data_IF_524473898770
#
_entry.id   IF_524473898770
#
_cell.length_a   1.000
_cell.length_b   1.000
_cell.length_c   1.000
_cell.angle_alpha   90.00
_cell.angle_beta   90.00
_cell.angle_gamma   90.00
#
_symmetry.space_group_name_H-M   'P 1'
#
loop_
_entity.id
_entity.type
_entity.pdbx_description
1 polymer ?
#
# COMPACT_ATOMS: atom_id res chain seq x y z
N UNK A 1 -22.44 -9.97 -2.16
CA UNK A 1 -21.98 -11.55 -1.52
C UNK A 1 -21.49 -12.21 -2.68
N UNK A 2 -19.92 -12.52 -3.16
CA UNK A 2 -19.81 -13.75 -3.72
C UNK A 2 -18.33 -14.52 -3.70
N UNK A 3 -18.06 -15.27 -4.04
CA UNK A 3 -16.94 -15.73 -3.58
C UNK A 3 -16.27 -16.00 -4.82
N UNK A 4 -14.92 -15.74 -5.23
CA UNK A 4 -14.00 -15.70 -6.37
C UNK A 4 -13.05 -16.78 -6.15
N UNK A 5 -12.62 -17.81 -6.96
CA UNK A 5 -11.57 -18.73 -6.98
C UNK A 5 -11.17 -18.61 -7.89
N UNK A 6 -9.44 -18.06 -7.71
CA UNK A 6 -8.57 -17.54 -8.96
C UNK A 6 -7.85 -18.94 -8.99
N UNK A 7 -7.21 -18.65 -10.21
CA UNK A 7 -6.52 -20.15 -10.97
C UNK A 7 -5.13 -20.57 -10.14
N UNK A 8 -4.94 -19.78 -8.66
CA UNK A 8 -3.90 -20.11 -7.66
C UNK A 8 -4.79 -20.85 -6.54
N UNK A 9 -6.02 -21.15 -6.63
CA UNK A 9 -6.59 -21.86 -5.77
C UNK A 9 -6.82 -20.87 -4.29
N UNK A 10 -6.75 -19.45 -4.49
CA UNK A 10 -6.78 -18.91 -2.97
C UNK A 10 -8.89 -18.81 -2.82
N UNK A 11 -8.96 -18.34 -2.17
CA UNK A 11 -10.37 -17.99 -1.35
C UNK A 11 -10.99 -16.71 -1.37
N UNK A 12 -11.21 -15.87 -2.16
CA UNK A 12 -11.11 -14.63 -2.38
C UNK A 12 -13.16 -14.18 -2.49
N UNK A 13 -13.06 -13.73 -0.66
CA UNK A 13 -14.71 -13.38 -0.65
C UNK A 13 -15.17 -12.00 -0.50
N UNK A 14 -15.61 -11.30 -1.58
CA UNK A 14 -15.77 -10.12 -1.99
C UNK A 14 -17.68 -9.47 -1.02
N UNK A 15 -17.75 -9.13 -0.62
CA UNK A 15 -18.60 -7.99 0.09
C UNK A 15 -18.93 -7.08 -0.49
N UNK A 16 -19.23 -6.87 -1.71
CA UNK A 16 -19.68 -6.17 -2.73
C UNK A 16 -21.61 -5.37 -2.20
N UNK A 17 -21.46 -4.40 -1.35
CA UNK A 17 -22.55 -3.73 -1.13
C UNK A 17 -22.35 -2.21 -0.54
N UNK A 18 -23.72 -1.15 -1.07
CA UNK A 18 -23.59 -0.11 -0.95
C UNK A 18 -23.38 0.60 0.48
N UNK A 19 -22.59 1.88 0.76
CA UNK A 19 -22.46 2.31 2.22
C UNK A 19 -23.62 2.33 3.14
N UNK A 20 -23.24 2.06 4.20
CA UNK A 20 -24.16 1.70 5.45
C UNK A 20 -25.11 0.33 5.15
N UNK A 21 -24.69 -0.33 4.30
CA UNK A 21 -25.82 -1.79 4.52
C UNK A 21 -24.23 -2.84 5.57
N UNK A 22 -23.96 -2.45 6.78
CA UNK A 22 -23.34 -2.96 7.63
C UNK A 22 -21.74 -4.31 6.86
N UNK A 23 -20.99 -3.48 6.02
CA UNK A 23 -19.75 -4.43 5.71
C UNK A 23 -18.78 -4.34 6.74
N UNK A 24 -18.78 -2.93 6.77
CA UNK A 24 -17.29 -2.98 8.26
C UNK A 24 -17.82 -3.87 9.28
N UNK A 25 -19.26 -4.10 9.94
CA UNK A 25 -19.59 -5.03 10.87
C UNK A 25 -19.93 -6.36 10.34
N UNK A 26 -19.40 -6.67 9.20
CA UNK A 26 -19.97 -8.00 8.48
C UNK A 26 -18.09 -8.67 8.73
N UNK A 27 -16.64 -7.39 8.32
CA UNK A 27 -16.09 -7.43 8.26
C UNK A 27 -15.44 -7.74 9.56
N UNK A 28 -15.73 -7.22 10.82
CA UNK A 28 -15.32 -7.48 11.65
C UNK A 28 -15.94 -8.82 12.54
N UNK A 29 -17.02 -9.52 12.49
CA UNK A 29 -17.07 -10.68 12.26
C UNK A 29 -16.37 -11.62 11.92
N UNK A 30 -16.07 -11.31 10.73
CA UNK A 30 -15.10 -12.35 9.93
C UNK A 30 -13.65 -12.12 10.71
N UNK A 31 -13.59 -11.16 10.91
CA UNK A 31 -12.32 -11.22 12.08
C UNK A 31 -12.13 -11.83 13.42
N UNK A 32 -13.03 -11.59 13.76
CA UNK A 32 -13.42 -12.33 15.22
C UNK A 32 -13.53 -13.91 15.00
N UNK A 33 -13.96 -14.34 13.60
CA UNK A 33 -14.09 -15.85 13.73
C UNK A 33 -12.91 -16.15 12.93
N UNK A 34 -12.01 -15.12 12.50
CA UNK A 34 -10.51 -15.94 12.01
C UNK A 34 -9.48 -16.50 13.09
N UNK A 35 -9.15 -18.19 12.59
CA UNK A 35 -8.27 -18.37 13.33
C UNK A 35 -6.97 -17.86 12.89
N UNK A 36 -6.92 -17.26 12.04
CA UNK A 36 -5.51 -17.17 11.14
C UNK A 36 -5.17 -15.87 11.54
N UNK A 37 -3.95 -15.49 11.98
CA UNK A 37 -3.34 -13.93 11.85
C UNK A 37 -4.08 -13.07 10.87
N UNK A 38 -4.16 -11.65 10.91
CA UNK A 38 -5.01 -10.84 10.15
C UNK A 38 -4.24 -9.48 9.66
N UNK A 39 -4.10 -9.26 8.61
CA UNK A 39 -4.19 -8.19 7.60
C UNK A 39 -4.74 -7.45 7.28
N UNK A 40 -5.27 -5.93 8.17
CA UNK A 40 -6.13 -5.22 7.50
C UNK A 40 -6.00 -3.92 7.22
N UNK A 41 -6.11 -3.87 5.90
CA UNK A 41 -5.67 -2.83 4.89
C UNK A 41 -6.95 -2.10 4.89
N UNK A 42 -6.86 -0.35 4.62
CA UNK A 42 -8.11 0.81 4.34
C UNK A 42 -7.35 1.78 4.33
N UNK A 43 -7.93 2.53 3.09
CA UNK A 43 -7.32 3.92 2.36
C UNK A 43 -7.19 4.72 3.57
N UNK A 44 -7.45 4.77 4.66
CA UNK A 44 -7.48 6.02 5.97
C UNK A 44 -6.36 5.50 6.73
N UNK A 45 -5.41 6.34 7.40
CA UNK A 45 -4.88 5.94 8.50
C UNK A 45 -6.33 6.22 10.16
N UNK A 46 -7.12 6.81 9.78
CA UNK A 46 -7.69 6.71 10.99
C UNK A 46 -8.93 6.00 11.34
N UNK A 47 -9.60 4.97 9.57
CA UNK A 47 -9.88 3.76 9.71
C UNK A 47 -8.91 2.41 10.42
N UNK A 48 -7.86 2.85 10.16
CA UNK A 48 -6.88 2.04 10.79
C UNK A 48 -6.48 2.06 12.31
N UNK A 49 -6.52 3.29 12.74
CA UNK A 49 -6.50 3.49 13.93
C UNK A 49 -8.27 2.95 14.87
N UNK A 50 -9.20 2.94 14.46
CA UNK A 50 -10.56 2.94 14.59
C UNK A 50 -10.27 1.39 14.82
N UNK A 51 -9.46 0.19 14.05
CA UNK A 51 -9.54 -0.98 14.21
C UNK A 51 -8.81 -1.42 15.76
N UNK A 52 -7.33 -0.54 15.48
CA UNK A 52 -7.08 -0.84 16.83
C UNK A 52 -7.66 -0.21 18.32
N UNK A 53 -9.27 0.35 17.93
CA UNK A 53 -9.77 0.68 19.18
C UNK A 53 -9.35 2.19 19.51
N UNK A 54 -9.20 3.19 18.38
CA UNK A 54 -9.29 4.57 18.68
C UNK A 54 -10.46 5.04 19.33
N UNK A 55 -10.65 5.59 20.17
CA UNK A 55 -11.74 6.55 20.64
C UNK A 55 -12.20 7.89 20.07
N UNK A 56 -13.77 7.71 19.56
CA UNK A 56 -14.04 8.87 18.93
C UNK A 56 -15.18 9.86 19.96
N UNK A 57 -15.44 10.93 19.66
CA UNK A 57 -16.00 11.82 20.64
C UNK A 57 -17.12 11.58 20.05
N UNK A 58 -18.20 12.43 20.35
CA UNK A 58 -19.85 12.53 19.90
C UNK A 58 -19.95 12.98 18.48
N UNK A 59 -18.70 13.38 18.06
CA UNK A 59 -18.75 14.19 16.30
C UNK A 59 -18.23 13.27 15.37
N UNK A 60 -17.75 12.45 16.15
CA UNK A 60 -17.19 11.11 14.78
C UNK A 60 -15.76 11.51 14.80
N UNK A 61 -14.59 12.34 15.90
CA UNK A 61 -13.27 12.50 15.54
C UNK A 61 -12.66 11.89 16.62
N UNK A 62 -11.17 11.52 16.42
CA UNK A 62 -10.83 10.67 17.02
C UNK A 62 -9.96 11.53 18.31
N UNK A 63 -10.27 11.29 19.36
CA UNK A 63 -9.03 11.77 20.32
C UNK A 63 -7.99 11.98 20.64
N UNK A 64 -7.61 12.88 21.17
CA UNK A 64 -6.64 12.56 21.24
C UNK A 64 -5.51 13.55 22.40
N UNK A 65 -4.44 12.83 23.26
CA UNK A 65 -3.94 13.44 24.40
C UNK A 65 -3.47 14.57 24.21
N UNK A 66 -3.17 15.35 25.54
CA UNK A 66 -2.27 16.44 25.34
C UNK A 66 -1.22 16.75 24.44
N UNK A 67 -0.40 15.53 24.13
CA UNK A 67 0.77 15.46 23.52
C UNK A 67 0.11 15.17 21.88
N UNK A 68 -1.09 15.20 21.28
CA UNK A 68 -1.61 14.85 20.01
C UNK A 68 -1.57 13.26 19.72
N UNK A 69 -1.47 12.43 20.82
CA UNK A 69 -1.44 11.38 20.50
C UNK A 69 -3.04 10.32 20.12
N UNK A 70 -3.49 9.58 19.22
CA UNK A 70 -3.93 8.97 19.93
C UNK A 70 -4.51 7.73 20.85
N UNK A 71 -5.98 8.49 21.51
CA UNK A 71 -6.21 7.65 22.78
C UNK A 71 -6.81 6.44 22.46
N UNK A 72 -6.86 5.47 22.92
CA UNK A 72 -7.38 3.74 22.69
C UNK A 72 -8.20 3.20 23.67
N UNK A 73 -9.34 2.58 23.39
CA UNK A 73 -10.14 1.71 24.34
C UNK A 73 -9.58 0.52 24.05
N UNK A 74 -9.56 -0.10 25.85
CA UNK A 74 -9.26 -1.61 25.26
C UNK A 74 -10.40 -2.71 25.47
N UNK A 75 -11.90 -1.83 25.32
CA UNK A 75 -12.97 -2.45 25.76
C UNK A 75 -13.37 -2.26 24.56
N UNK A 76 -13.24 -2.05 22.84
CA UNK A 76 -13.89 -2.28 21.23
C UNK A 76 -14.11 -4.06 20.86
N UNK A 77 -14.98 -3.66 20.28
CA UNK A 77 -15.22 -4.94 19.11
C UNK A 77 -14.10 -6.00 19.44
N UNK A 78 -13.04 -5.95 18.04
CA UNK A 78 -11.71 -6.16 18.03
C UNK A 78 -10.85 -6.41 19.11
N UNK A 79 -11.11 -6.02 20.17
CA UNK A 79 -9.76 -5.92 21.33
C UNK A 79 -9.03 -7.14 21.45
N UNK A 80 -10.10 -8.19 21.38
CA UNK A 80 -9.52 -9.71 22.00
C UNK A 80 -8.57 -10.04 20.60
N UNK A 81 -8.15 -9.41 19.60
CA UNK A 81 -7.79 -9.83 18.09
C UNK A 81 -6.17 -9.04 18.78
N UNK A 82 -5.99 -7.87 19.72
CA UNK A 82 -5.18 -7.05 19.97
C UNK A 82 -3.75 -7.01 18.60
N UNK A 83 -4.85 -5.67 17.37
CA UNK A 83 -4.57 -5.36 16.46
C UNK A 83 -3.36 -4.02 16.64
N UNK A 84 -2.29 -4.27 16.03
CA UNK A 84 -0.84 -3.27 15.91
C UNK A 84 -0.82 -2.47 14.43
N UNK A 85 -0.43 -1.62 14.81
CA UNK A 85 -0.30 -0.07 13.67
C UNK A 85 1.21 0.11 13.65
N UNK A 86 1.75 -0.52 12.37
CA UNK A 86 3.16 0.26 12.03
C UNK A 86 3.78 1.32 12.55
N UNK A 87 4.66 1.46 13.03
CA UNK A 87 4.87 3.03 13.47
C UNK A 87 6.45 2.59 12.78
N UNK A 88 6.97 4.46 13.11
CA UNK A 88 8.31 4.57 13.19
C UNK A 88 8.70 4.77 14.36
N UNK A 89 8.81 4.67 15.81
CA UNK A 89 9.21 4.20 16.85
C UNK A 89 9.88 3.10 17.15
N UNK A 90 9.16 1.86 16.50
CA UNK A 90 9.73 0.92 17.08
C UNK A 90 10.43 0.03 15.82
N UNK A 91 11.40 -0.58 15.70
CA UNK A 91 12.19 -1.41 15.13
C UNK A 91 12.92 -0.55 13.75
N UNK A 92 14.12 0.37 14.35
CA UNK A 92 15.12 0.85 13.69
C UNK A 92 14.22 1.93 12.84
N UNK A 93 13.31 2.53 13.41
CA UNK A 93 12.86 4.05 12.82
C UNK A 93 12.19 3.92 11.35
N UNK A 94 11.69 3.11 11.04
CA UNK A 94 10.87 2.63 9.87
C UNK A 94 9.38 1.78 10.06
N UNK A 95 8.61 2.13 9.21
CA UNK A 95 7.17 1.45 9.28
C UNK A 95 7.60 -0.19 8.82
N UNK A 96 8.32 0.15 7.76
CA UNK A 96 8.70 -1.66 6.62
C UNK A 96 9.11 -1.90 7.78
N UNK A 97 9.77 -1.78 8.60
CA UNK A 97 10.99 -3.01 9.54
C UNK A 97 9.87 -3.32 10.61
N UNK A 98 9.43 -2.46 11.28
CA UNK A 98 7.99 -2.50 12.07
C UNK A 98 6.95 -4.18 11.27
N UNK A 99 6.67 -3.26 10.43
CA UNK A 99 5.51 -4.65 9.77
C UNK A 99 6.54 -6.12 9.42
N UNK A 100 7.33 -5.91 9.31
CA UNK A 100 8.45 -7.09 9.35
C UNK A 100 8.41 -7.91 11.11
N UNK A 101 8.88 -7.56 11.43
CA UNK A 101 8.99 -7.72 12.74
C UNK A 101 7.02 -8.20 12.86
N UNK A 102 6.23 -7.30 13.41
CA UNK A 102 4.99 -7.64 13.66
C UNK A 102 4.66 -9.38 12.60
N UNK A 103 4.79 -9.21 11.59
CA UNK A 103 4.97 -10.37 10.58
C UNK A 103 5.52 -11.43 11.29
N UNK A 104 6.65 -11.50 11.61
CA UNK A 104 7.44 -12.45 12.14
C UNK A 104 6.95 -12.98 13.50
N UNK A 105 6.42 -12.12 14.15
CA UNK A 105 5.73 -12.35 16.00
C UNK A 105 4.19 -13.00 15.57
N UNK A 106 3.93 -12.82 14.61
CA UNK A 106 2.51 -13.56 13.92
C UNK A 106 1.06 -12.42 14.44
N UNK A 107 2.00 -10.55 15.05
CA UNK A 107 0.43 -10.44 15.24
C UNK A 107 -0.72 -10.24 14.32
N UNK A 108 -1.92 -9.54 14.79
CA UNK A 108 -2.60 -8.39 13.61
C UNK A 108 -2.39 -7.35 14.01
N UNK A 109 -2.62 -6.98 12.22
CA UNK A 109 -1.84 -5.76 11.80
C UNK A 109 -3.21 -5.29 11.11
N UNK A 110 -3.02 -3.67 11.86
CA UNK A 110 -3.97 -3.05 10.70
C UNK A 110 -3.23 -1.74 9.89
N UNK A 111 -3.02 -1.38 8.92
CA UNK A 111 -2.88 -0.93 8.00
C UNK A 111 -3.00 0.39 7.12
N UNK A 112 -2.53 1.23 5.76
CA UNK A 112 -3.15 1.25 4.73
C UNK A 112 -2.53 0.94 3.68
N UNK A 113 -3.86 1.32 2.42
CA UNK A 113 -3.47 1.11 1.27
C UNK A 113 -2.18 1.34 0.68
N UNK A 114 -1.70 2.42 1.01
CA UNK A 114 -0.17 2.91 0.75
C UNK A 114 0.87 2.10 1.74
N UNK A 115 0.72 2.13 2.60
CA UNK A 115 1.89 1.23 3.28
C UNK A 115 2.08 -0.40 2.91
N UNK A 116 0.83 -0.79 2.48
CA UNK A 116 0.52 -2.11 1.38
C UNK A 116 1.35 -2.24 0.39
N UNK A 117 1.31 -1.11 -0.24
CA UNK A 117 1.79 -0.85 -1.57
C UNK A 117 3.26 -0.84 -1.97
N UNK A 118 3.85 -0.45 -0.85
CA UNK A 118 5.25 -0.20 -0.64
C UNK A 118 5.85 -1.41 -0.08
N UNK A 119 5.17 -2.66 0.29
CA UNK A 119 5.95 -3.56 0.90
C UNK A 119 7.09 -4.78 -0.35
N UNK A 120 8.26 -5.00 0.37
CA UNK A 120 9.30 -5.50 -0.28
C UNK A 120 9.21 -6.77 -0.35
N UNK A 121 10.54 -7.24 -0.65
CA UNK A 121 10.40 -8.92 -1.11
C UNK A 121 10.61 -9.38 0.18
N UNK A 122 11.55 -8.92 1.35
CA UNK A 122 11.60 -9.31 2.56
C UNK A 122 9.95 -9.62 3.06
N UNK A 123 9.32 -8.72 2.85
CA UNK A 123 8.08 -8.73 3.29
C UNK A 123 6.89 -10.20 2.82
N UNK A 124 7.28 -10.27 1.56
CA UNK A 124 6.71 -10.88 0.66
C UNK A 124 6.64 -12.61 1.12
N UNK A 125 8.54 -12.87 1.34
CA UNK A 125 8.98 -13.79 1.73
C UNK A 125 8.10 -14.51 3.31
N UNK A 126 8.62 -13.24 4.35
CA UNK A 126 7.85 -13.53 5.44
C UNK A 126 6.51 -14.12 5.73
N UNK A 127 5.21 -13.02 4.74
CA UNK A 127 3.53 -13.49 4.13
C UNK A 127 4.18 -14.95 4.24
N UNK A 128 4.24 -15.03 2.79
CA UNK A 128 4.42 -17.04 2.59
C UNK A 128 4.39 -18.11 3.62
N UNK A 129 6.10 -17.32 4.02
CA UNK A 129 5.70 -18.54 5.27
C UNK A 129 4.86 -18.83 6.62
N UNK A 130 4.01 -17.28 6.95
CA UNK A 130 3.21 -16.89 7.99
C UNK A 130 1.20 -17.16 8.07
N UNK A 131 1.26 -17.84 6.92
CA UNK A 131 -0.37 -18.06 6.42
C UNK A 131 -1.61 -16.92 7.21
N UNK A 132 -1.39 -15.85 6.98
CA UNK A 132 -1.91 -14.44 7.23
C UNK A 132 -3.12 -14.53 6.10
N UNK A 133 -4.33 -14.00 6.60
CA UNK A 133 -5.39 -13.39 5.99
C UNK A 133 -5.34 -12.03 5.85
N UNK A 134 -5.70 -11.84 4.59
CA UNK A 134 -5.93 -10.44 4.27
C UNK A 134 -7.54 -9.77 4.05
N UNK A 135 -7.49 -8.48 4.57
CA UNK A 135 -8.74 -8.41 4.63
C UNK A 135 -8.53 -7.07 4.02
N UNK A 136 -9.03 -6.35 3.06
CA UNK A 136 -9.20 -4.99 2.47
C UNK A 136 -10.44 -4.28 2.65
N UNK A 137 -10.53 -3.38 3.11
CA UNK A 137 -11.05 -2.29 3.49
C UNK A 137 -11.38 -1.39 2.03
N UNK A 138 -12.26 -1.38 1.54
CA UNK A 138 -12.38 -0.50 -0.09
C UNK A 138 -11.54 -1.47 -1.34
N UNK A 139 -11.67 -1.60 -2.12
CA UNK A 139 -10.61 -2.29 -3.33
C UNK A 139 -9.65 -1.36 -3.19
N UNK A 140 -8.45 -1.86 -3.22
CA UNK A 140 -7.15 -1.54 -3.85
C UNK A 140 -6.85 -0.66 -4.97
N UNK A 141 -5.85 0.26 -5.39
CA UNK A 141 -5.62 0.62 -6.46
C UNK A 141 -4.53 0.07 -6.75
N UNK A 142 -4.79 -0.88 -7.90
CA UNK A 142 -3.91 -1.53 -8.39
C UNK A 142 -2.99 -1.24 -9.54
N UNK A 143 -3.29 -0.18 -9.87
CA UNK A 143 -3.14 0.37 -11.37
C UNK A 143 -3.20 2.05 -11.30
N UNK A 144 -1.92 2.87 -11.42
CA UNK A 144 -2.22 4.14 -11.55
C UNK A 144 -0.99 4.71 -12.62
N UNK A 145 -1.47 5.78 -13.70
CA UNK A 145 -0.20 6.85 -14.27
C UNK A 145 0.78 7.26 -12.96
N UNK A 146 1.71 7.06 -13.00
CA UNK A 146 3.15 7.12 -11.97
C UNK A 146 3.02 9.26 -11.94
N UNK A 147 2.20 9.47 -11.13
CA UNK A 147 2.68 10.60 -10.74
C UNK A 147 3.96 10.64 -9.41
N UNK A 148 5.46 11.00 -10.16
CA UNK A 148 6.67 11.45 -9.75
C UNK A 148 6.90 11.76 -8.21
N UNK A 149 5.84 12.49 -8.22
CA UNK A 149 6.03 13.49 -7.13
C UNK A 149 4.66 13.20 -5.93
N UNK A 150 3.77 12.51 -6.21
CA UNK A 150 2.90 12.22 -5.42
C UNK A 150 3.64 11.58 -4.28
N UNK A 151 3.35 11.70 -2.92
CA UNK A 151 3.83 11.33 -1.78
C UNK A 151 5.38 11.62 -1.27
N UNK A 152 6.08 12.41 -2.14
CA UNK A 152 7.43 13.51 -1.80
C UNK A 152 6.92 14.44 -0.69
N UNK A 153 7.20 14.15 0.33
CA UNK A 153 6.97 15.49 1.69
C UNK A 153 7.19 16.66 1.08
N UNK A 154 6.57 17.59 1.13
CA UNK A 154 6.37 18.89 1.56
C UNK A 154 7.68 19.49 1.72
N UNK A 155 8.47 18.68 2.92
CA UNK A 155 9.41 19.22 3.40
C UNK A 155 10.91 19.25 3.05
N UNK A 156 11.40 18.91 1.84
CA UNK A 156 12.67 19.26 0.92
C UNK A 156 13.03 20.49 0.29
N UNK A 157 13.79 21.66 0.72
CA UNK A 157 13.24 22.74 -0.07
C UNK A 157 13.74 22.48 -1.26
N UNK A 158 14.81 21.53 -1.66
CA UNK A 158 15.83 21.18 -2.95
C UNK A 158 14.58 20.18 -3.78
N UNK A 159 13.75 19.66 -3.27
CA UNK A 159 12.55 19.31 -4.59
C UNK A 159 11.27 20.18 -4.67
N UNK A 160 11.35 21.60 -3.46
CA UNK A 160 10.25 22.19 -3.76
C UNK A 160 10.90 23.24 -5.38
N UNK A 161 12.39 23.89 -5.35
CA UNK A 161 12.73 24.17 -6.27
C UNK A 161 12.98 23.71 -7.39
N UNK A 162 13.21 22.15 -7.59
CA UNK A 162 13.60 21.35 -8.46
C UNK A 162 11.57 21.22 -9.39
N UNK A 163 10.98 21.32 -8.33
CA UNK A 163 9.44 20.85 -9.11
C UNK A 163 8.87 22.56 -9.90
N UNK A 164 9.65 23.49 -8.93
CA UNK A 164 9.04 24.79 -9.54
C UNK A 164 9.76 25.04 -10.82
N UNK A 165 11.03 25.04 -10.69
CA UNK A 165 11.73 25.30 -12.36
C UNK A 165 11.20 24.46 -13.07
N UNK A 166 11.17 23.12 -13.07
CA UNK A 166 10.52 22.11 -13.91
C UNK A 166 9.01 23.02 -14.47
N UNK A 167 8.22 23.23 -13.37
CA UNK A 167 6.66 23.60 -14.00
C UNK A 167 7.39 25.20 -14.75
N UNK A 168 7.99 26.02 -14.64
CA UNK A 168 8.02 26.85 -15.24
C UNK A 168 8.45 26.68 -16.76
N UNK A 169 9.65 25.73 -17.16
CA UNK A 169 10.01 25.00 -17.97
C UNK A 169 8.72 24.37 -19.12
N UNK A 170 7.79 23.92 -18.28
CA UNK A 170 7.25 22.69 -19.40
C UNK A 170 5.86 23.19 -19.68
N UNK A 171 5.41 24.25 -18.63
CA UNK A 171 3.75 24.15 -18.87
C UNK A 171 2.98 22.84 -18.46
N UNK A 172 1.65 22.98 -18.66
CA UNK A 172 1.02 21.56 -17.65
C UNK A 172 1.51 20.11 -18.21
N UNK A 173 2.55 19.92 -18.86
CA UNK A 173 2.78 18.74 -19.26
C UNK A 173 3.34 17.54 -18.10
N UNK A 174 2.88 16.28 -18.13
CA UNK A 174 3.19 15.56 -17.36
C UNK A 174 4.91 15.32 -17.37
N UNK A 175 6.00 15.55 -16.42
CA UNK A 175 7.17 15.02 -16.16
C UNK A 175 7.86 13.87 -16.72
N UNK A 176 7.03 12.98 -16.58
CA UNK A 176 7.07 11.87 -16.56
C UNK A 176 7.69 10.90 -17.74
N UNK A 177 7.85 11.42 -18.86
CA UNK A 177 8.20 10.90 -19.85
C UNK A 177 9.42 11.33 -20.30
N UNK A 178 10.06 12.54 -20.48
CA UNK A 178 11.33 13.28 -20.53
C UNK A 178 12.27 12.03 -19.72
N UNK A 179 12.31 12.64 -18.39
CA UNK A 179 12.60 12.03 -17.44
C UNK A 179 13.00 10.67 -17.64
N UNK A 180 12.38 9.90 -17.26
CA UNK A 180 12.08 8.28 -17.69
C UNK A 180 13.20 7.94 -19.13
N UNK A 181 13.17 8.43 -20.43
CA UNK A 181 13.65 8.44 -21.21
C UNK A 181 14.78 9.15 -21.43
N UNK A 182 15.25 9.87 -20.46
CA UNK A 182 16.58 9.97 -19.65
C UNK A 182 17.37 9.28 -19.37
N UNK A 183 17.11 8.36 -18.40
CA UNK A 183 17.29 7.62 -17.57
C UNK A 183 17.39 6.16 -18.39
N UNK A 184 16.58 5.70 -19.43
CA UNK A 184 16.91 5.29 -20.17
C UNK A 184 17.60 4.98 -21.03
N UNK A 185 17.97 6.59 -21.91
CA UNK A 185 18.96 6.86 -22.84
C UNK A 185 20.32 6.82 -22.11
N UNK A 186 19.94 7.22 -21.21
CA UNK A 186 21.39 7.47 -20.44
C UNK A 186 22.16 5.95 -19.80
N UNK A 187 21.11 4.79 -19.89
CA UNK A 187 20.86 3.41 -19.55
C UNK A 187 21.57 3.31 -18.02
N UNK A 188 20.74 3.73 -17.52
CA UNK A 188 20.51 4.02 -15.74
C UNK A 188 19.16 3.16 -15.28
N UNK A 189 18.26 2.99 -16.24
CA UNK A 189 16.77 2.13 -16.42
C UNK A 189 17.10 1.21 -17.64
N UNK A 190 16.71 0.08 -18.16
CA UNK A 190 16.44 -0.52 -18.93
C UNK A 190 15.28 -1.28 -18.81
N UNK A 191 14.47 -1.46 -20.15
CA UNK A 191 13.21 -1.54 -20.43
C UNK A 191 12.87 -3.04 -20.80
N UNK A 192 12.18 -3.93 -20.49
CA UNK A 192 12.13 -5.41 -20.55
C UNK A 192 10.90 -5.13 -21.76
N UNK A 193 10.79 -6.51 -22.35
CA UNK A 193 10.31 -7.04 -23.49
C UNK A 193 8.75 -6.80 -23.53
N UNK A 194 8.19 -6.58 -21.81
CA UNK A 194 7.14 -6.29 -21.41
C UNK A 194 6.93 -4.70 -20.78
N UNK A 195 7.83 -4.74 -21.23
CA UNK A 195 7.73 -2.88 -20.82
C UNK A 195 8.23 -2.46 -19.21
N UNK A 196 8.49 -3.65 -18.24
CA UNK A 196 8.81 -3.35 -16.90
C UNK A 196 10.14 -2.49 -16.61
N UNK A 197 10.12 -1.41 -15.76
CA UNK A 197 11.65 -1.09 -15.70
C UNK A 197 12.61 -1.58 -14.92
N UNK A 198 13.64 -1.44 -15.11
CA UNK A 198 14.53 -2.38 -14.17
C UNK A 198 16.07 -1.05 -13.95
N UNK A 199 16.17 -1.21 -12.83
CA UNK A 199 17.28 -0.04 -11.96
C UNK A 199 18.61 -0.98 -12.90
N UNK A 200 19.56 0.09 -13.10
CA UNK A 200 21.01 -0.37 -13.58
C UNK A 200 21.75 -0.07 -12.18
N UNK A 201 21.86 -0.31 -11.18
CA UNK A 201 22.80 -0.28 -10.01
C UNK A 201 23.84 0.11 -9.88
N UNK A 202 24.60 -0.81 -10.93
CA UNK A 202 26.41 -0.97 -11.30
C UNK A 202 26.79 0.97 -11.31
N UNK A 203 25.85 1.96 -12.19
CA UNK A 203 26.29 2.67 -12.91
C UNK A 203 25.40 4.22 -12.11
N UNK A 204 24.83 4.10 -10.59
CA UNK A 204 24.32 5.37 -10.00
C UNK A 204 24.46 5.09 -9.05
N UNK A 205 25.00 5.06 -7.78
CA UNK A 205 24.83 5.58 -5.96
C UNK A 205 23.60 6.24 -5.87
N UNK A 206 22.31 6.31 -5.27
CA UNK A 206 21.47 6.98 -5.18
C UNK A 206 21.06 7.20 -3.39
N UNK A 207 21.16 9.02 -3.17
CA UNK A 207 21.41 9.00 -1.76
C UNK A 207 19.93 9.27 -1.43
N UNK A 208 19.15 8.30 -0.27
CA UNK A 208 18.30 8.55 0.80
C UNK A 208 17.48 9.85 0.53
N UNK A 209 16.53 9.38 -0.13
CA UNK A 209 15.37 10.94 0.27
C UNK A 209 15.20 11.55 -1.41
N UNK A 210 16.21 11.24 -2.12
CA UNK A 210 15.97 11.61 -3.90
C UNK A 210 14.74 10.72 -4.32
N UNK A 211 14.23 11.72 -5.48
CA UNK A 211 13.49 11.65 -6.26
C UNK A 211 14.05 10.23 -7.29
N UNK A 212 14.92 9.91 -7.37
CA UNK A 212 15.54 8.70 -8.46
C UNK A 212 15.84 8.07 -7.15
N UNK A 213 15.79 8.09 -5.87
CA UNK A 213 15.70 6.93 -4.87
C UNK A 213 14.17 5.93 -4.98
N UNK A 214 13.34 6.85 -5.15
CA UNK A 214 12.16 6.30 -5.11
C UNK A 214 12.39 5.41 -6.35
N UNK A 215 12.71 6.05 -7.70
CA UNK A 215 12.29 5.46 -8.77
C UNK A 215 13.16 4.04 -8.80
N UNK A 216 13.86 4.12 -8.35
CA UNK A 216 14.92 2.92 -8.07
C UNK A 216 14.49 2.25 -7.36
N UNK A 217 13.80 2.46 -6.09
CA UNK A 217 12.56 1.46 -5.07
C UNK A 217 11.47 0.74 -5.86
N UNK A 218 11.17 1.88 -6.67
CA UNK A 218 9.48 0.93 -7.36
C UNK A 218 10.46 0.40 -8.50
N UNK A 219 11.53 0.08 -9.45
CA UNK A 219 12.13 -0.73 -10.30
C UNK A 219 12.41 -1.85 -9.74
N UNK A 220 13.07 -1.65 -8.25
CA UNK A 220 13.24 -2.77 -7.59
C UNK A 220 12.22 -3.94 -7.21
N UNK A 221 11.38 -3.20 -6.72
CA UNK A 221 9.81 -3.84 -6.60
C UNK A 221 8.90 -4.23 -7.81
N UNK A 222 9.02 -4.32 -9.07
CA UNK A 222 9.06 -4.62 -10.40
C UNK A 222 7.71 -3.91 -10.17
N UNK A 223 7.60 -2.60 -9.99
CA UNK A 223 5.72 -2.09 -10.48
C UNK A 223 5.88 -0.71 -10.98
N UNK A 224 7.10 -0.38 -12.06
CA UNK A 224 7.00 0.43 -13.00
C UNK A 224 7.06 0.00 -13.94
N UNK A 225 6.33 0.50 -14.94
CA UNK A 225 6.22 0.17 -16.40
C UNK A 225 5.72 1.12 -17.05
N UNK A 226 6.94 0.76 -18.76
CA UNK A 226 6.79 1.78 -19.59
C UNK A 226 5.78 1.40 -20.73
N UNK A 227 4.33 2.38 -20.96
CA UNK A 227 3.53 1.74 -21.89
C UNK A 227 4.22 2.52 -23.34
N UNK A 228 4.00 1.87 -24.76
CA UNK A 228 4.36 2.35 -25.77
C UNK A 228 5.39 3.51 -25.77
N UNK A 229 6.62 3.49 -24.86
CA UNK A 229 7.44 4.20 -24.98
C UNK A 229 7.37 5.55 -24.71
N UNK A 230 6.48 5.93 -23.64
CA UNK A 230 5.94 7.11 -23.49
C UNK A 230 5.36 7.50 -21.89
N UNK A 231 4.24 6.22 -21.89
CA UNK A 231 3.91 6.55 -20.80
C UNK A 231 4.50 5.35 -19.27
N UNK A 232 5.08 5.74 -18.03
CA UNK A 232 4.96 5.40 -17.27
C UNK A 232 3.61 5.11 -16.34
N UNK A 233 3.82 4.17 -15.72
CA UNK A 233 2.89 3.78 -14.97
C UNK A 233 2.76 3.11 -13.59
N UNK A 234 2.22 2.75 -12.25
CA UNK A 234 2.83 2.18 -11.70
C UNK A 234 1.34 0.85 -11.18
N UNK A 235 2.01 -0.29 -10.92
CA UNK A 235 1.01 -1.38 -11.44
C UNK A 235 1.64 -2.10 -9.55
N UNK A 236 0.35 -2.58 -8.44
CA UNK A 236 0.64 -3.22 -7.30
C UNK A 236 1.16 -4.40 -8.00
N UNK A 237 2.39 -5.34 -6.86
CA UNK A 237 3.26 -6.68 -7.38
C UNK A 237 1.95 -7.56 -7.17
N UNK A 238 1.55 -8.20 -7.93
CA UNK A 238 0.52 -9.49 -7.72
C UNK A 238 1.11 -10.46 -7.07
N UNK A 239 2.08 -10.53 -6.46
CA UNK A 239 2.92 -11.39 -5.64
C UNK A 239 2.29 -11.63 -4.01
N UNK A 240 2.40 -10.08 -4.02
CA UNK A 240 1.80 -9.95 -2.43
C UNK A 240 0.45 -10.74 -2.68
N UNK A 241 -0.76 -10.64 -3.34
CA UNK A 241 -1.88 -11.30 -3.34
C UNK A 241 -1.29 -12.57 -2.81
N UNK A 242 -0.71 -13.23 -3.31
CA UNK A 242 -0.38 -14.76 -3.93
C UNK A 242 0.24 -15.12 -2.54
N UNK A 243 0.35 -14.49 -1.43
CA UNK A 243 1.06 -15.12 -0.28
C UNK A 243 -0.52 -15.12 0.54
N UNK A 244 -1.49 -14.75 0.28
CA UNK A 244 -2.77 -14.84 0.96
C UNK A 244 -3.49 -16.14 0.85
N UNK A 245 -4.23 -16.92 1.56
CA UNK A 245 -4.91 -18.52 0.54
C UNK A 245 -6.33 -17.77 1.28
N UNK A 246 -6.61 -17.17 2.16
CA UNK A 246 -8.02 -16.31 1.88
C UNK A 246 -7.77 -14.79 2.06
N UNK A 247 -8.69 -14.00 1.15
CA UNK A 247 -8.67 -12.90 0.81
C UNK A 247 -10.02 -12.40 1.25
N UNK A 248 -10.19 -11.53 2.13
CA UNK A 248 -11.79 -10.51 1.87
C UNK A 248 -11.47 -9.41 1.61
N UNK A 249 -12.75 -8.89 0.41
CA UNK A 249 -12.51 -7.91 0.04
C UNK A 249 -14.36 -6.76 0.66
N UNK A 250 -14.14 -5.92 1.04
CA UNK A 250 -15.44 -5.13 1.45
C UNK A 250 -15.22 -3.74 0.59
N UNK A 251 -16.20 -3.70 -0.65
CA UNK A 251 -15.98 -2.84 -1.60
C UNK A 251 -17.51 -2.02 -2.30
N UNK A 252 -17.67 -1.36 -3.02
CA UNK A 252 -18.47 -1.42 -3.89
C UNK A 252 -18.28 -1.19 -5.41
N UNK A 253 -19.87 -1.98 -5.93
CA UNK A 253 -18.99 -1.85 -7.83
C UNK A 253 -17.91 -2.64 -7.72
N UNK A 254 -18.04 -3.77 -7.44
CA UNK A 254 -16.53 -4.57 -7.64
C UNK A 254 -15.87 -5.18 -8.62
N UNK A 255 -16.98 -5.33 -9.58
CA UNK A 255 -16.94 -5.70 -11.13
C UNK A 255 -16.55 -4.54 -11.93
N UNK A 256 -16.63 -3.07 -11.87
CA UNK A 256 -16.48 -2.04 -12.38
C UNK A 256 -14.99 -1.29 -11.72
N UNK A 257 -14.67 -2.34 -11.21
CA UNK A 257 -12.85 -1.64 -10.35
C UNK A 257 -11.53 -2.37 -10.94
N UNK A 258 -10.83 -1.69 -11.22
CA UNK A 258 -9.50 -2.63 -11.52
C UNK A 258 -8.88 -3.94 -10.90
N UNK A 259 -9.70 -3.83 -9.26
CA UNK A 259 -9.24 -5.22 -8.70
C UNK A 259 -9.88 -6.12 -9.57
N UNK A 260 -11.06 -6.21 -9.93
CA UNK A 260 -11.65 -7.25 -9.98
C UNK A 260 -11.14 -8.16 -11.59
N UNK A 261 -10.52 -7.62 -12.41
CA UNK A 261 -9.52 -7.65 -13.50
C UNK A 261 -8.16 -7.95 -12.92
N UNK A 262 -7.60 -7.84 -12.67
CA UNK A 262 -6.37 -8.22 -11.55
C UNK A 262 -6.35 -9.27 -10.70
N UNK A 263 -7.41 -9.42 -9.61
CA UNK A 263 -7.47 -11.24 -9.31
C UNK A 263 -8.15 -12.18 -9.94
#
# INVERSE_FOLDING_TARGET
MFNLSNKSGQNILVLDAIMGNGKTQRIKQIILESEQPVIYITPLLEEAHSVVGAIVDDTGRHVRDDSGYYMYDNDHMLASKCFMLPNNRNSGGSKLEHIKQLISERQNIASTHQLFSILDQDVVMLLHASDYKLIVDEALNVWHNLNIYEGLSDDSKDIKKFVEDEKQERGSGSMTDREVQNLIKNGIIEVDPLGLLHWQSDKFEVDDGLFLSRVKRLCDLKQLYLSNGRVVFWELNSVILSCFSNIVIGTYMFEHNFMSHYL
#
